data_IF_113047657556
#
_entry.id   IF_113047657556
#
_cell.length_a   1.000
_cell.length_b   1.000
_cell.length_c   1.000
_cell.angle_alpha   90.00
_cell.angle_beta   90.00
_cell.angle_gamma   90.00
#
_symmetry.space_group_name_H-M   'P 1'
#
loop_
_entity.id
_entity.type
_entity.pdbx_description
1 polymer ?
#
# COMPACT_ATOMS: atom_id res chain seq x y z
N UNK A 1 47.40 27.68 16.49
CA UNK A 1 47.26 29.37 16.79
C UNK A 1 46.08 29.94 16.50
N UNK A 2 45.06 30.01 17.30
CA UNK A 2 44.30 30.66 18.28
C UNK A 2 44.02 32.37 17.67
N UNK A 3 42.83 32.51 16.84
CA UNK A 3 41.87 33.41 18.37
C UNK A 3 42.74 34.73 18.62
N UNK A 4 43.01 35.48 17.86
CA UNK A 4 43.02 36.92 18.09
C UNK A 4 42.65 37.97 16.68
N UNK A 5 42.04 38.85 17.18
CA UNK A 5 40.99 39.81 17.22
C UNK A 5 39.30 40.32 16.97
N UNK A 6 38.66 39.24 17.55
CA UNK A 6 37.77 40.77 18.71
C UNK A 6 38.01 41.75 18.49
N UNK A 7 37.32 42.68 18.79
CA UNK A 7 37.96 44.29 19.28
C UNK A 7 38.35 45.54 18.43
N UNK A 8 37.30 45.75 16.90
CA UNK A 8 37.83 47.40 17.00
C UNK A 8 36.24 47.92 16.35
N UNK A 9 35.74 48.37 17.82
CA UNK A 9 34.46 48.90 17.58
C UNK A 9 34.18 50.39 17.33
N UNK A 10 33.81 50.92 17.01
CA UNK A 10 32.92 52.10 16.38
C UNK A 10 32.47 52.60 15.54
N UNK A 11 31.52 53.40 15.10
CA UNK A 11 30.36 53.50 15.70
C UNK A 11 29.37 54.06 14.62
N UNK A 12 28.29 54.64 14.30
CA UNK A 12 27.57 55.24 15.64
C UNK A 12 26.22 54.66 15.75
N UNK A 13 25.80 54.37 17.22
CA UNK A 13 24.41 54.47 17.47
C UNK A 13 23.37 55.72 17.19
N UNK A 14 21.68 55.36 16.98
CA UNK A 14 20.57 56.05 17.21
C UNK A 14 20.48 57.23 16.41
N UNK A 15 19.23 56.47 15.36
CA UNK A 15 18.22 57.73 16.05
C UNK A 15 16.83 56.78 15.46
N UNK A 16 15.58 57.37 15.88
CA UNK A 16 14.38 57.07 15.24
C UNK A 16 13.59 56.19 14.47
N UNK A 17 12.97 55.40 15.38
CA UNK A 17 11.63 55.02 15.29
C UNK A 17 10.98 56.41 14.01
N UNK A 18 10.47 55.83 12.93
CA UNK A 18 9.42 56.12 12.12
C UNK A 18 8.67 55.06 11.63
N UNK A 19 7.37 54.85 12.63
CA UNK A 19 6.09 54.02 12.19
C UNK A 19 5.75 54.76 11.20
N UNK A 20 5.57 54.57 10.19
CA UNK A 20 4.21 54.93 9.05
C UNK A 20 3.98 53.58 8.45
N UNK A 21 2.40 53.07 8.61
CA UNK A 21 1.87 51.78 8.65
C UNK A 21 1.87 51.31 7.54
N UNK A 22 1.16 49.96 7.08
CA UNK A 22 0.33 49.75 6.20
C UNK A 22 1.55 49.47 4.99
N UNK A 23 2.36 48.06 5.03
CA UNK A 23 2.74 47.36 3.79
C UNK A 23 2.57 45.56 4.48
N UNK A 24 2.16 45.53 5.62
CA UNK A 24 1.89 44.05 5.99
C UNK A 24 1.24 43.60 4.69
N UNK A 25 1.97 43.41 3.30
CA UNK A 25 1.61 42.52 2.75
C UNK A 25 2.10 40.60 3.36
N UNK A 26 1.32 40.43 4.37
CA UNK A 26 1.08 39.17 4.37
C UNK A 26 1.74 38.04 4.39
N UNK A 27 3.42 37.84 5.12
CA UNK A 27 3.96 36.43 5.32
C UNK A 27 2.92 35.92 5.61
N UNK A 28 2.33 35.36 5.02
CA UNK A 28 1.39 34.43 5.36
C UNK A 28 0.63 34.00 4.27
N UNK A 29 0.42 32.43 4.34
CA UNK A 29 0.17 31.62 3.95
C UNK A 29 1.12 31.08 2.36
N UNK A 30 1.77 30.46 2.88
CA UNK A 30 2.31 29.33 1.99
C UNK A 30 1.48 28.08 2.37
N UNK A 31 0.66 28.35 1.79
CA UNK A 31 -0.86 27.08 2.07
C UNK A 31 0.20 26.18 1.55
N UNK A 32 0.70 25.02 2.33
CA UNK A 32 1.20 23.56 2.35
C UNK A 32 -0.27 22.59 2.29
N UNK A 33 -1.14 23.04 1.87
CA UNK A 33 -2.81 22.54 1.79
C UNK A 33 -2.59 21.87 0.38
N UNK A 34 -1.45 20.57 0.12
CA UNK A 34 -1.90 19.98 -0.76
C UNK A 34 -3.47 18.86 -0.93
N UNK A 35 -4.31 19.92 -1.18
CA UNK A 35 -5.33 18.73 -1.55
C UNK A 35 -4.97 18.00 -2.81
N UNK A 36 -5.30 16.58 -2.03
CA UNK A 36 -5.40 15.68 -2.95
C UNK A 36 -6.82 15.43 -3.89
N UNK A 37 -7.00 15.71 -5.03
CA UNK A 37 -7.74 15.27 -5.42
C UNK A 37 -8.29 14.12 -5.32
N UNK A 38 -9.13 13.50 -4.42
CA UNK A 38 -9.60 12.14 -3.98
C UNK A 38 -9.89 10.77 -5.22
N UNK A 39 -9.42 10.93 -6.15
CA UNK A 39 -9.64 10.27 -7.73
C UNK A 39 -7.84 9.27 -7.65
N UNK A 40 -7.39 8.94 -7.17
CA UNK A 40 -6.41 8.68 -6.55
C UNK A 40 -5.02 9.15 -6.34
N UNK A 41 -4.86 9.02 -4.82
CA UNK A 41 -3.02 9.58 -4.16
C UNK A 41 -2.31 8.83 -5.02
N UNK A 42 -1.33 9.36 -5.41
CA UNK A 42 0.27 8.78 -5.40
C UNK A 42 0.05 7.41 -4.64
N UNK A 43 -0.48 6.17 -5.78
CA UNK A 43 -0.48 4.86 -4.73
C UNK A 43 1.07 4.24 -5.15
N UNK A 44 2.01 4.66 -3.88
CA UNK A 44 3.09 3.70 -3.36
C UNK A 44 2.79 3.29 -2.29
N UNK A 45 2.68 1.52 -2.96
CA UNK A 45 3.09 0.43 -2.40
C UNK A 45 3.02 0.36 -0.84
N UNK A 46 1.60 -0.13 -1.03
CA UNK A 46 1.35 -0.65 1.10
C UNK A 46 -0.23 -0.81 1.02
N UNK A 47 -1.12 -0.32 0.45
CA UNK A 47 -2.45 -1.09 0.91
C UNK A 47 -3.01 -2.67 0.43
N UNK A 48 -2.89 -3.01 1.61
CA UNK A 48 -3.12 -4.67 1.72
C UNK A 48 -4.71 -4.48 1.24
N UNK A 49 -5.15 -5.52 0.62
CA UNK A 49 -6.61 -4.99 -0.36
C UNK A 49 -7.53 -6.25 -0.50
N UNK A 50 -7.88 -6.18 -1.86
CA UNK A 50 -9.11 -7.04 -2.36
C UNK A 50 -8.10 -8.58 -2.39
N UNK A 51 -8.42 -9.38 -2.06
CA UNK A 51 -7.93 -10.86 -1.70
C UNK A 51 -8.08 -11.39 -3.34
N UNK A 52 -7.23 -11.75 -3.99
CA UNK A 52 -6.89 -12.82 -5.05
C UNK A 52 -6.52 -13.64 -5.29
N UNK A 53 -6.80 -14.45 -6.10
CA UNK A 53 -6.45 -15.96 -6.09
C UNK A 53 -5.54 -16.02 -7.73
N UNK A 54 -4.34 -16.27 -7.61
CA UNK A 54 -3.92 -16.44 -8.99
C UNK A 54 -3.03 -18.14 -9.89
N UNK A 55 -3.35 -17.50 -11.23
CA UNK A 55 -2.94 -18.68 -11.76
C UNK A 55 -1.43 -18.70 -12.27
N UNK A 56 -1.20 -20.18 -12.82
CA UNK A 56 0.25 -20.40 -13.28
C UNK A 56 -0.02 -19.82 -14.85
N UNK A 57 0.89 -19.38 -15.43
CA UNK A 57 0.82 -19.24 -16.77
C UNK A 57 0.62 -19.58 -18.01
N UNK A 58 0.67 -21.44 -17.43
CA UNK A 58 -0.46 -22.23 -17.93
C UNK A 58 -1.91 -22.12 -18.10
N UNK A 59 -2.45 -21.46 -16.86
CA UNK A 59 -3.84 -21.01 -16.99
C UNK A 59 -4.17 -22.05 -15.56
N UNK A 60 -3.52 -23.33 -14.90
CA UNK A 60 -4.02 -23.85 -14.14
C UNK A 60 -4.21 -22.68 -12.79
N UNK A 61 -4.69 -23.42 -11.45
CA UNK A 61 -5.12 -22.25 -10.45
C UNK A 61 -3.67 -22.71 -9.74
N UNK A 62 -3.32 -21.82 -8.99
CA UNK A 62 -1.86 -22.35 -7.92
C UNK A 62 -2.82 -22.73 -6.39
N UNK A 63 -3.55 -22.46 -6.73
CA UNK A 63 -4.14 -23.40 -5.07
C UNK A 63 -4.28 -24.71 -5.38
N UNK A 64 -3.55 -25.25 -4.46
CA UNK A 64 -3.53 -27.18 -4.40
C UNK A 64 -4.56 -27.06 -3.45
N UNK A 65 -5.14 -26.73 -2.98
CA UNK A 65 -6.31 -26.91 -1.30
C UNK A 65 -5.86 -27.44 -0.27
N UNK A 66 -4.01 -27.16 0.08
CA UNK A 66 -3.58 -28.05 1.08
C UNK A 66 -4.07 -27.41 2.24
N UNK A 67 -5.00 -26.32 2.44
CA UNK A 67 -5.48 -25.54 4.05
C UNK A 67 -4.66 -25.14 4.68
N UNK A 68 -3.59 -24.74 4.25
CA UNK A 68 -2.41 -23.83 5.15
C UNK A 68 -3.29 -22.45 5.51
N UNK A 69 -3.77 -21.70 4.12
CA UNK A 69 -4.12 -20.47 4.66
C UNK A 69 -5.80 -20.28 5.50
N UNK A 70 -6.02 -21.28 5.86
CA UNK A 70 -7.58 -21.49 6.71
C UNK A 70 -6.64 -21.70 7.84
N UNK A 71 -6.13 -22.65 8.23
CA UNK A 71 -5.36 -22.88 9.49
C UNK A 71 -4.00 -21.58 10.29
N UNK A 72 -3.85 -20.80 9.32
CA UNK A 72 -3.16 -19.83 9.51
C UNK A 72 -3.83 -18.14 9.74
N UNK A 73 -4.99 -18.48 9.49
CA UNK A 73 -5.75 -17.32 9.46
C UNK A 73 -6.15 -16.29 10.90
N UNK A 74 -5.67 -15.79 11.26
CA UNK A 74 -6.29 -15.57 13.14
C UNK A 74 -7.90 -15.38 13.05
N UNK A 75 -8.36 -14.68 11.61
CA UNK A 75 -9.68 -14.11 12.02
C UNK A 75 -10.62 -15.70 11.28
N UNK A 76 -10.06 -16.46 11.30
CA UNK A 76 -10.88 -17.72 10.48
C UNK A 76 -12.25 -17.72 9.35
N UNK A 77 -11.12 -16.26 8.90
CA UNK A 77 -12.03 -15.92 7.39
C UNK A 77 -12.39 -16.92 5.72
N UNK A 78 -11.33 -17.70 6.33
CA UNK A 78 -11.07 -18.51 5.50
C UNK A 78 -11.65 -19.94 5.26
N UNK A 79 -12.16 -20.69 4.85
CA UNK A 79 -12.68 -21.71 3.98
C UNK A 79 -12.33 -22.70 3.17
N UNK A 80 -11.74 -23.70 3.36
CA UNK A 80 -11.37 -24.64 2.49
C UNK A 80 -11.85 -26.16 2.15
N UNK A 81 -12.79 -26.73 1.57
CA UNK A 81 -13.34 -27.69 0.73
C UNK A 81 -12.27 -28.54 -0.65
N UNK A 82 -11.59 -30.24 -0.14
CA UNK A 82 -10.68 -30.35 -1.26
C UNK A 82 -11.64 -31.57 -0.88
N UNK A 83 -11.20 -32.53 -2.20
CA UNK A 83 -11.21 -34.05 -1.93
C UNK A 83 -9.90 -34.47 -2.01
N UNK A 84 -9.58 -35.60 -1.18
CA UNK A 84 -8.11 -35.92 -1.41
C UNK A 84 -7.42 -36.38 -2.44
N UNK A 85 -6.25 -35.69 -2.96
CA UNK A 85 -5.46 -36.05 -4.67
C UNK A 85 -5.48 -37.82 -4.43
N UNK A 86 -5.51 -38.13 -5.83
CA UNK A 86 -5.42 -39.64 -6.35
C UNK A 86 -4.26 -40.35 -5.91
N UNK A 87 -3.58 -39.30 -6.35
CA UNK A 87 -1.53 -39.48 -5.99
C UNK A 87 -1.35 -40.04 -4.24
N UNK A 88 -2.23 -39.22 -3.48
CA UNK A 88 -2.03 -39.99 -2.03
C UNK A 88 -0.80 -39.05 -1.38
N UNK A 89 0.14 -37.76 -2.29
CA UNK A 89 0.95 -36.75 -2.33
C UNK A 89 -0.17 -35.80 -1.26
N UNK A 90 0.65 -35.18 -0.08
CA UNK A 90 0.85 -34.06 0.25
C UNK A 90 1.40 -33.23 -0.16
N UNK A 91 1.57 -32.48 -1.14
CA UNK A 91 2.39 -30.47 -1.61
C UNK A 91 1.69 -29.66 -0.36
N UNK A 92 2.82 -29.00 -0.71
CA UNK A 92 3.06 -27.90 0.60
C UNK A 92 2.14 -26.55 -0.73
N UNK A 93 1.32 -25.54 -0.24
CA UNK A 93 0.86 -24.47 -1.31
C UNK A 93 2.32 -24.12 -1.80
N UNK A 94 1.92 -23.86 -3.30
CA UNK A 94 2.70 -22.77 -3.36
C UNK A 94 2.68 -21.44 -2.83
N UNK A 95 4.08 -20.65 -2.32
CA UNK A 95 3.66 -19.66 -1.97
C UNK A 95 3.13 -18.24 -2.89
N UNK A 96 2.45 -17.88 -2.59
CA UNK A 96 1.83 -16.81 -3.81
C UNK A 96 0.60 -17.31 -4.31
N UNK A 97 -0.23 -18.46 -4.03
CA UNK A 97 -1.40 -18.94 -4.66
C UNK A 97 -2.39 -17.54 -3.91
N UNK A 98 -2.66 -17.05 -2.94
CA UNK A 98 -3.57 -16.41 -2.56
C UNK A 98 -2.80 -15.16 -2.21
N UNK A 99 -3.01 -13.68 -2.99
CA UNK A 99 -2.14 -12.56 -2.58
C UNK A 99 -3.44 -11.13 -2.30
N UNK A 100 -2.85 -10.37 -1.48
CA UNK A 100 -3.29 -9.44 -1.31
C UNK A 100 -3.21 -8.25 -2.72
N UNK A 101 -4.27 -8.18 -3.38
CA UNK A 101 -4.14 -7.03 -4.69
C UNK A 101 -3.99 -5.56 -4.37
N UNK A 102 -4.12 -4.98 -5.54
CA UNK A 102 -4.24 -3.33 -5.30
C UNK A 102 -5.53 -2.06 -5.04
N UNK A 103 -6.06 -3.45 -5.44
CA UNK A 103 -7.56 -2.21 -5.20
C UNK A 103 -8.21 -2.60 -3.74
N UNK A 104 -8.19 -1.17 -3.22
CA UNK A 104 -8.73 -0.62 -1.84
C UNK A 104 -10.06 -0.29 -1.83
N UNK A 105 -10.70 0.14 -2.94
CA UNK A 105 -12.21 0.70 -3.34
C UNK A 105 -12.94 -0.50 -3.79
N UNK A 106 -13.67 -1.49 -2.66
CA UNK A 106 -14.52 -1.86 -2.88
C UNK A 106 -15.13 -2.42 -2.05
N UNK A 107 -15.74 -1.37 -1.83
CA UNK A 107 -17.02 -1.09 -0.77
C UNK A 107 -17.91 -1.47 -1.68
N UNK A 108 -19.06 -2.32 -0.77
CA UNK A 108 -20.34 -2.71 -1.29
C UNK A 108 -21.19 -1.90 -0.32
N UNK A 109 -22.32 -2.14 -1.32
CA UNK A 109 -23.92 -1.47 -0.62
C UNK A 109 -24.47 -2.67 0.39
N UNK A 110 -24.08 -4.21 0.20
CA UNK A 110 -24.44 -5.31 1.03
C UNK A 110 -23.73 -6.29 1.37
N UNK A 111 -23.94 -6.31 2.32
CA UNK A 111 -23.18 -7.64 3.29
C UNK A 111 -22.38 -8.55 2.28
N UNK A 112 -23.81 -9.23 1.44
CA UNK A 112 -23.20 -10.75 0.86
C UNK A 112 -22.42 -10.41 -0.02
N UNK A 113 -22.63 -8.88 -0.62
CA UNK A 113 -21.10 -9.12 -1.99
C UNK A 113 -19.88 -8.94 -1.19
N UNK A 114 -19.29 -9.19 0.24
CA UNK A 114 -18.23 -8.84 1.00
C UNK A 114 -18.05 -10.51 0.84
N UNK A 115 -18.65 -11.26 1.06
CA UNK A 115 -18.33 -12.72 0.99
C UNK A 115 -18.12 -13.74 -0.13
N UNK A 116 -16.72 -13.42 -0.11
CA UNK A 116 -16.38 -13.55 -1.50
C UNK A 116 -16.22 -15.37 -1.80
N UNK A 117 -16.38 -15.48 -2.78
CA UNK A 117 -16.52 -17.25 -3.12
C UNK A 117 -15.18 -17.29 -3.81
N UNK A 118 -14.66 -18.66 -3.81
CA UNK A 118 -13.61 -19.22 -5.49
C UNK A 118 -13.38 -18.62 -6.49
N UNK A 119 -14.91 -18.78 -7.13
CA UNK A 119 -14.87 -17.52 -8.38
C UNK A 119 -14.21 -16.31 -8.32
N UNK A 120 -14.97 -15.54 -7.33
CA UNK A 120 -14.40 -14.04 -7.01
C UNK A 120 -13.38 -13.64 -6.96
N UNK A 121 -12.69 -14.67 -6.34
CA UNK A 121 -11.09 -14.47 -5.96
C UNK A 121 -10.66 -15.07 -7.00
N UNK A 122 -10.98 -15.79 -8.08
CA UNK A 122 -10.20 -16.04 -9.41
C UNK A 122 -10.30 -14.90 -10.34
N UNK A 123 -11.63 -14.45 -10.49
CA UNK A 123 -12.11 -13.50 -11.58
C UNK A 123 -11.00 -12.22 -10.69
N UNK A 124 -10.57 -12.41 -9.66
CA UNK A 124 -10.29 -10.35 -8.84
C UNK A 124 -8.66 -10.66 -9.22
N UNK A 125 -8.21 -12.25 -9.32
CA UNK A 125 -6.63 -12.65 -9.64
C UNK A 125 -6.74 -12.10 -11.25
N UNK A 126 -7.41 -12.73 -11.73
CA UNK A 126 -7.19 -12.66 -13.51
C UNK A 126 -7.35 -10.88 -13.53
N UNK A 127 -8.35 -10.57 -13.24
CA UNK A 127 -8.42 -8.60 -13.54
C UNK A 127 -7.16 -8.11 -12.93
N UNK A 128 -6.52 -8.62 -12.06
CA UNK A 128 -5.46 -7.54 -11.30
C UNK A 128 -3.67 -8.38 -11.27
N UNK A 129 -3.88 -9.50 -12.17
CA UNK A 129 -2.52 -10.24 -12.54
C UNK A 129 -1.45 -9.39 -13.25
N UNK A 130 -1.34 -8.45 -14.26
CA UNK A 130 -0.56 -7.64 -14.39
C UNK A 130 0.49 -7.08 -13.51
N UNK A 131 -0.32 -6.53 -12.73
CA UNK A 131 0.02 -5.80 -11.67
C UNK A 131 0.57 -6.58 -10.16
N UNK A 132 0.04 -7.47 -10.44
CA UNK A 132 0.10 -7.94 -9.12
C UNK A 132 1.69 -9.31 -9.46
N UNK A 133 1.51 -9.45 -10.17
CA UNK A 133 3.04 -10.17 -11.06
C UNK A 133 4.01 -8.52 -11.21
N UNK A 134 4.31 -7.80 -11.51
CA UNK A 134 4.23 -6.58 -10.99
C UNK A 134 5.32 -6.15 -9.89
N UNK A 135 4.29 -6.13 -8.97
CA UNK A 135 4.56 -5.95 -7.27
C UNK A 135 5.42 -7.23 -6.78
N UNK A 136 5.12 -8.61 -7.42
CA UNK A 136 5.73 -9.20 -6.65
C UNK A 136 7.17 -9.35 -7.03
N UNK A 137 7.33 -9.34 -8.46
CA UNK A 137 8.92 -8.82 -9.04
C UNK A 137 9.31 -8.09 -8.61
N UNK A 138 8.61 -6.88 -8.16
CA UNK A 138 9.44 -5.95 -7.43
C UNK A 138 9.98 -6.22 -6.02
N UNK A 139 8.85 -7.25 -5.29
CA UNK A 139 9.38 -7.84 -4.02
C UNK A 139 10.24 -9.08 -4.02
N UNK A 140 9.98 -9.23 -4.77
CA UNK A 140 10.98 -10.73 -4.98
C UNK A 140 12.64 -11.24 -4.07
N UNK A 141 13.27 -10.29 -3.73
CA UNK A 141 14.29 -10.21 -3.16
C UNK A 141 14.40 -9.95 -1.60
N UNK A 142 12.65 -9.37 -1.09
CA UNK A 142 13.27 -9.26 0.00
C UNK A 142 12.10 -10.20 0.80
N UNK A 143 11.77 -11.11 0.05
CA UNK A 143 10.48 -12.52 0.49
C UNK A 143 11.43 -13.60 0.70
#
# INVERSE_FOLDING_TARGET
MMLSECLKRGGPTRLLFHATGISGRVSGIRSSHSTINGTTGDAVDADQSEHALRRYPSGEERCIACRLWEAICPAQAITTEAETRPDGTRQACPVDAIVEGPNCEFSTRTHKELLNNKEKLLFNGDRWEPKLAANLQAEYLYR
#
